data_IF_151243153365
#
_entry.id   IF_151243153365
#
_cell.length_a   1.000
_cell.length_b   1.000
_cell.length_c   1.000
_cell.angle_alpha   90.00
_cell.angle_beta   90.00
_cell.angle_gamma   90.00
#
_symmetry.space_group_name_H-M   'P 1'
#
loop_
_entity.id
_entity.type
_entity.pdbx_description
1 polymer ?
#
# COMPACT_ATOMS: atom_id res chain seq x y z
N UNK A 1 -17.38 12.38 20.61
CA UNK A 1 -18.30 11.96 21.24
C UNK A 1 -18.64 10.74 20.80
N UNK A 2 -18.75 9.80 21.53
CA UNK A 2 -19.14 8.55 21.30
C UNK A 2 -20.55 8.07 21.25
N UNK A 3 -20.90 7.06 20.32
CA UNK A 3 -22.42 6.54 20.15
C UNK A 3 -22.28 5.18 20.10
N UNK A 4 -22.55 4.41 21.25
CA UNK A 4 -22.55 3.22 20.77
C UNK A 4 -23.89 2.70 20.88
N UNK A 5 -24.02 1.92 19.70
CA UNK A 5 -25.43 1.01 19.17
C UNK A 5 -24.81 -0.33 19.79
N UNK A 6 -26.11 -0.74 20.67
CA UNK A 6 -25.93 -2.18 20.89
C UNK A 6 -27.08 -2.76 20.12
N UNK A 7 -26.69 -3.82 19.30
CA UNK A 7 -27.99 -4.57 18.19
C UNK A 7 -27.34 -5.67 17.55
N UNK A 8 -27.87 -6.85 17.92
CA UNK A 8 -27.78 -8.11 18.35
C UNK A 8 -27.23 -9.03 16.73
N UNK A 9 -26.41 -10.20 16.69
CA UNK A 9 -25.89 -11.03 15.95
C UNK A 9 -26.66 -11.57 14.83
N UNK A 10 -26.32 -10.90 13.79
CA UNK A 10 -26.03 -11.34 12.39
C UNK A 10 -25.14 -12.12 12.05
N UNK A 11 -25.32 -13.29 11.57
CA UNK A 11 -23.92 -13.69 11.04
C UNK A 11 -23.15 -13.17 9.90
N UNK A 12 -21.81 -13.33 10.19
CA UNK A 12 -21.10 -13.70 8.69
C UNK A 12 -20.81 -12.58 7.98
N UNK A 13 -20.76 -11.69 8.47
CA UNK A 13 -20.04 -10.75 7.20
C UNK A 13 -18.33 -10.98 7.00
N UNK A 14 -18.19 -12.15 7.13
CA UNK A 14 -16.91 -11.63 6.14
C UNK A 14 -16.72 -11.07 5.37
N UNK A 15 -15.88 -9.74 5.66
CA UNK A 15 -15.78 -8.27 4.96
C UNK A 15 -14.85 -9.37 3.89
N UNK A 16 -15.67 -9.75 2.74
CA UNK A 16 -14.54 -9.14 1.77
C UNK A 16 -14.14 -8.00 1.72
N UNK A 17 -12.70 -7.66 1.64
CA UNK A 17 -12.09 -6.42 1.33
C UNK A 17 -12.44 -6.61 0.38
N UNK A 18 -13.03 -6.37 -0.24
CA UNK A 18 -12.94 -6.49 -2.25
C UNK A 18 -11.93 -5.48 -2.59
N UNK A 19 -10.86 -6.14 -3.30
CA UNK A 19 -9.27 -5.76 -3.55
C UNK A 19 -9.93 -4.51 -4.68
N UNK A 20 -10.79 -4.14 -4.83
CA UNK A 20 -11.67 -3.23 -5.96
C UNK A 20 -11.14 -1.76 -5.32
N UNK A 21 -11.13 -1.81 -3.98
CA UNK A 21 -10.85 -0.51 -2.57
C UNK A 21 -9.62 -0.15 -3.02
N UNK A 22 -9.08 -0.84 -3.30
CA UNK A 22 -6.99 -0.86 -3.32
C UNK A 22 -6.54 -0.24 -4.64
N UNK A 23 -7.05 -0.31 -5.12
CA UNK A 23 -6.95 -0.29 -7.09
C UNK A 23 -7.59 1.40 -7.10
N UNK A 24 -8.85 1.51 -6.64
CA UNK A 24 -9.17 2.76 -6.75
C UNK A 24 -8.04 4.17 -6.44
N UNK A 25 -7.79 4.12 -5.33
CA UNK A 25 -6.81 4.88 -4.13
C UNK A 25 -5.39 4.85 -5.36
N UNK A 26 -4.87 4.19 -5.97
CA UNK A 26 -3.80 4.27 -7.23
C UNK A 26 -4.19 5.03 -8.34
N UNK A 27 -5.38 4.82 -8.90
CA UNK A 27 -5.76 5.21 -10.11
C UNK A 27 -6.40 6.91 -9.48
N UNK A 28 -6.87 7.31 -8.31
CA UNK A 28 -6.98 8.41 -8.07
C UNK A 28 -5.79 9.11 -7.70
N UNK A 29 -5.14 8.60 -6.83
CA UNK A 29 -3.63 9.43 -7.27
C UNK A 29 -3.00 9.54 -8.41
N UNK A 30 -2.74 8.89 -9.22
CA UNK A 30 -2.05 9.24 -10.13
C UNK A 30 -2.72 9.77 -11.46
N UNK A 31 -4.26 9.95 -11.35
CA UNK A 31 -4.67 11.01 -11.95
C UNK A 31 -4.60 12.85 -11.44
N UNK A 32 -4.55 12.42 -9.93
CA UNK A 32 -4.35 13.56 -9.01
C UNK A 32 -2.99 14.75 -9.90
N UNK A 33 -1.70 13.26 -9.44
CA UNK A 33 -0.56 14.16 -10.22
C UNK A 33 -0.42 14.34 -11.65
N UNK A 34 -0.92 13.61 -12.57
CA UNK A 34 -0.28 13.72 -13.99
C UNK A 34 -1.69 14.31 -14.66
N UNK A 35 -2.93 14.91 -14.18
CA UNK A 35 -3.92 15.41 -14.82
C UNK A 35 -4.38 14.47 -15.74
N UNK A 36 -4.14 15.69 -16.78
CA UNK A 36 -5.36 14.93 -18.75
C UNK A 36 -4.06 14.29 -19.23
N UNK A 37 -2.46 14.15 -19.04
CA UNK A 37 -1.28 13.08 -19.46
C UNK A 37 -2.15 12.17 -19.35
N UNK A 38 -2.99 11.28 -20.25
CA UNK A 38 -3.36 10.36 -20.38
C UNK A 38 -1.97 8.65 -20.20
N UNK A 39 -1.10 8.95 -21.06
CA UNK A 39 0.02 8.64 -20.92
C UNK A 39 0.89 8.40 -19.42
N UNK A 40 0.94 9.51 -18.97
CA UNK A 40 1.50 8.90 -17.80
C UNK A 40 0.95 8.96 -16.60
N UNK A 41 -0.46 8.54 -16.89
CA UNK A 41 -1.37 8.12 -15.95
C UNK A 41 -1.47 6.63 -16.20
N UNK A 42 -1.48 6.17 -17.14
CA UNK A 42 -1.48 4.62 -17.12
C UNK A 42 -0.13 4.43 -16.53
N UNK A 43 0.96 4.83 -17.73
CA UNK A 43 2.65 4.59 -16.33
C UNK A 43 2.34 4.20 -15.34
N UNK A 44 2.18 5.70 -14.44
CA UNK A 44 2.11 5.26 -13.00
C UNK A 44 0.78 4.52 -12.76
N UNK A 45 0.10 4.08 -12.82
CA UNK A 45 -1.13 3.14 -12.37
C UNK A 45 -0.59 1.36 -12.34
N UNK A 46 0.52 1.44 -13.75
CA UNK A 46 1.50 0.17 -13.87
C UNK A 46 2.10 0.25 -12.90
N UNK A 47 2.77 1.01 -12.83
CA UNK A 47 3.83 1.26 -12.24
C UNK A 47 3.78 0.85 -10.15
N UNK A 48 2.76 1.86 -10.04
CA UNK A 48 2.28 2.19 -8.83
C UNK A 48 1.78 0.22 -8.29
N UNK A 49 1.16 -0.35 -9.00
CA UNK A 49 0.63 -1.40 -9.18
C UNK A 49 1.31 -2.81 -9.16
N UNK A 50 2.09 -2.71 -10.04
CA UNK A 50 3.45 -3.41 -9.80
C UNK A 50 4.08 -3.54 -8.30
N UNK A 51 4.69 -1.90 -8.03
CA UNK A 51 4.97 -1.79 -6.70
C UNK A 51 4.33 -2.19 -5.14
N UNK A 52 2.77 -2.30 -5.79
CA UNK A 52 2.49 -2.84 -4.32
C UNK A 52 1.90 -4.11 -4.62
N UNK A 53 2.19 -5.41 -5.69
CA UNK A 53 1.99 -6.31 -5.48
C UNK A 53 3.59 -6.97 -5.00
N UNK A 54 4.71 -6.27 -5.00
CA UNK A 54 6.31 -6.50 -4.18
C UNK A 54 5.29 -6.23 -3.28
N UNK A 55 5.18 -5.18 -2.49
CA UNK A 55 4.68 -4.40 -1.16
C UNK A 55 4.12 -5.93 -0.34
N UNK A 56 3.14 -6.09 -1.00
CA UNK A 56 2.28 -7.00 -0.19
C UNK A 56 2.91 -8.74 -0.24
N UNK A 57 3.75 -8.86 -1.62
CA UNK A 57 4.38 -10.05 -1.26
C UNK A 57 6.02 -10.41 -0.34
N UNK A 58 6.56 -8.98 0.10
CA UNK A 58 7.63 -8.72 0.87
C UNK A 58 7.12 -8.90 2.42
N UNK A 59 7.99 -9.40 3.19
CA UNK A 59 7.82 -10.16 4.58
C UNK A 59 6.67 -9.21 5.45
N UNK A 60 5.79 -9.47 5.72
CA UNK A 60 5.27 -8.72 6.89
C UNK A 60 5.99 -8.38 8.53
N UNK A 61 7.18 -7.73 8.39
CA UNK A 61 8.35 -7.52 9.22
C UNK A 61 8.02 -5.92 9.88
N UNK A 62 9.08 -5.40 11.03
CA UNK A 62 9.04 -3.91 11.09
C UNK A 62 9.11 -2.79 10.27
N UNK A 63 9.82 -3.06 9.27
CA UNK A 63 10.50 -2.41 8.34
C UNK A 63 9.76 -2.28 7.13
N UNK A 64 8.91 -3.13 6.59
CA UNK A 64 7.03 -2.82 5.78
C UNK A 64 6.31 -2.19 6.32
N UNK A 65 5.99 -2.20 7.94
CA UNK A 65 5.24 -1.46 8.23
C UNK A 65 5.30 -0.25 8.62
N UNK A 66 6.89 0.04 9.20
CA UNK A 66 7.25 1.34 9.11
C UNK A 66 7.17 2.26 7.48
N UNK A 67 7.82 1.40 6.26
CA UNK A 67 7.66 2.08 5.59
C UNK A 67 6.42 2.25 5.03
N UNK A 68 5.75 1.65 4.99
CA UNK A 68 3.60 1.72 4.63
C UNK A 68 3.73 2.90 5.98
N UNK A 69 3.88 2.99 7.11
CA UNK A 69 3.30 4.28 7.55
C UNK A 69 3.97 5.82 7.09
N UNK A 70 5.14 5.92 6.55
CA UNK A 70 6.01 6.91 6.03
C UNK A 70 5.68 6.79 5.04
N UNK A 71 5.55 6.53 4.31
CA UNK A 71 5.20 6.35 2.46
C UNK A 71 3.58 6.45 1.88
N UNK A 72 2.72 5.86 3.19
CA UNK A 72 1.14 5.51 2.90
C UNK A 72 1.40 4.63 1.29
N UNK A 73 0.67 5.81 0.78
CA UNK A 73 -0.13 4.75 -0.72
C UNK A 73 0.72 5.11 -2.16
N UNK A 74 1.85 5.50 -1.97
CA UNK A 74 2.87 5.83 -2.71
C UNK A 74 3.66 4.52 -2.94
N UNK A 75 3.48 3.71 -3.33
CA UNK A 75 3.87 2.00 -3.09
C UNK A 75 5.05 2.00 -4.00
N UNK A 76 5.80 2.28 -4.83
CA UNK A 76 6.98 2.40 -5.37
C UNK A 76 7.66 3.22 -4.33
N UNK A 77 7.52 4.03 -3.34
CA UNK A 77 8.27 4.45 -2.38
C UNK A 77 8.21 3.71 -1.45
N UNK A 78 7.54 2.70 -1.24
CA UNK A 78 7.34 1.99 0.11
C UNK A 78 8.18 0.95 -0.29
N UNK A 79 8.30 0.60 -1.59
CA UNK A 79 8.75 -0.83 -2.04
C UNK A 79 10.64 -0.02 -2.19
N UNK A 80 10.76 0.59 -2.51
CA UNK A 80 12.06 1.49 -2.84
C UNK A 80 12.65 1.31 -0.87
N UNK A 81 11.75 1.89 -0.01
CA UNK A 81 11.87 1.86 1.50
C UNK A 81 12.57 0.73 1.97
N UNK A 82 11.74 -0.74 1.86
CA UNK A 82 11.83 -1.95 2.05
C UNK A 82 13.17 -2.35 1.41
N UNK A 83 13.26 -2.18 0.45
CA UNK A 83 14.63 -2.61 -0.26
C UNK A 83 16.07 -1.94 0.25
N UNK A 84 15.69 -1.11 0.68
CA UNK A 84 17.10 0.24 1.59
C UNK A 84 17.01 -0.32 2.71
N UNK A 85 16.02 -0.48 3.56
CA UNK A 85 15.96 -1.11 4.85
C UNK A 85 16.51 -2.49 5.27
N UNK A 86 16.03 -3.41 4.37
CA UNK A 86 16.09 -4.48 4.62
C UNK A 86 17.82 -4.89 4.22
N UNK A 87 18.29 -4.37 3.09
CA UNK A 87 19.81 -4.17 2.61
C UNK A 87 20.72 -4.08 3.65
N UNK A 88 20.44 -2.49 4.73
CA UNK A 88 20.59 -1.69 5.29
C UNK A 88 21.19 -2.84 6.79
N UNK A 89 20.28 -3.49 6.80
CA UNK A 89 20.23 -4.83 8.15
C UNK A 89 20.85 -5.54 7.91
N UNK A 90 20.96 -6.13 6.63
CA UNK A 90 21.74 -7.64 6.13
C UNK A 90 23.10 -6.99 6.49
N UNK A 91 23.60 -5.55 5.85
CA UNK A 91 24.77 -5.62 5.74
C UNK A 91 25.27 -5.42 7.59
N UNK A 92 24.61 -4.92 8.44
CA UNK A 92 24.41 -4.61 9.74
C UNK A 92 24.62 -5.69 10.58
N UNK A 93 24.15 -6.53 9.83
CA UNK A 93 24.43 -8.16 10.55
C UNK A 93 25.47 -8.94 9.93
N UNK A 94 26.01 -8.72 8.66
CA UNK A 94 27.29 -9.16 8.48
C UNK A 94 28.69 -8.35 9.40
N UNK A 95 28.93 -7.83 9.97
CA UNK A 95 29.57 -7.01 10.84
C UNK A 95 29.43 -7.55 12.22
#
# INVERSE_FOLDING_TARGET
MKKFFLGPLLLGFISLICPESINADIRSNCFKEWGDDYSMVEFCIEEQTKARNNVYRSPGNNIKNNCLNEWGDDYSMVEFCIEEQSGALKRLQGY
#
